data_IF_629244240489
#
_entry.id   IF_629244240489
#
_cell.length_a   1.000
_cell.length_b   1.000
_cell.length_c   1.000
_cell.angle_alpha   90.00
_cell.angle_beta   90.00
_cell.angle_gamma   90.00
#
_symmetry.space_group_name_H-M   'P 1'
#
loop_
_entity.id
_entity.type
_entity.pdbx_description
1 polymer ?
#
# COMPACT_ATOMS: atom_id res chain seq x y z
N UNK A 1 -9.80 10.98 -7.96
CA UNK A 1 -10.34 10.44 -6.47
C UNK A 1 -11.22 11.29 -5.79
N UNK A 2 -12.05 11.35 -5.19
CA UNK A 2 -13.48 11.35 -4.36
C UNK A 2 -12.89 12.22 -3.02
N UNK A 3 -12.16 11.35 -2.36
CA UNK A 3 -11.26 11.73 -1.16
C UNK A 3 -10.42 12.29 -1.36
N UNK A 4 -9.85 13.69 -0.85
CA UNK A 4 -8.68 14.25 -0.10
C UNK A 4 -8.20 13.85 0.94
N UNK A 5 -7.84 12.69 0.80
CA UNK A 5 -7.14 11.62 2.40
C UNK A 5 -6.47 10.65 1.98
N UNK A 6 -5.42 10.26 3.40
CA UNK A 6 -5.01 8.88 2.89
C UNK A 6 -5.71 7.75 3.70
N UNK A 7 -5.35 6.39 3.01
CA UNK A 7 -5.96 5.05 3.76
C UNK A 7 -4.89 4.82 4.32
N UNK A 8 -5.02 3.55 4.70
CA UNK A 8 -4.69 2.34 4.90
C UNK A 8 -5.87 0.76 5.50
N UNK A 9 -5.44 0.12 4.55
CA UNK A 9 -6.68 -0.91 4.70
C UNK A 9 -5.84 -2.29 5.10
N UNK A 10 -5.60 -3.12 6.61
CA UNK A 10 -4.70 -4.04 6.69
C UNK A 10 -5.12 -3.79 8.02
N UNK A 11 -3.68 -4.61 8.92
CA UNK A 11 -3.60 -4.78 10.18
C UNK A 11 -2.20 -4.19 10.75
N UNK A 12 -2.50 -3.70 12.46
CA UNK A 12 -1.12 -3.56 12.92
C UNK A 12 -0.67 -4.72 14.02
N UNK A 13 0.32 -4.47 14.35
CA UNK A 13 0.53 -5.71 15.48
C UNK A 13 1.96 -5.30 16.43
N UNK A 14 1.41 -5.61 17.89
CA UNK A 14 2.44 -5.04 18.53
C UNK A 14 3.31 -5.74 19.08
N UNK A 15 2.83 -7.27 19.03
CA UNK A 15 3.75 -8.72 19.42
C UNK A 15 4.90 -8.98 18.14
N UNK A 16 5.08 -8.76 17.01
CA UNK A 16 5.63 -9.76 15.99
C UNK A 16 6.24 -7.77 14.73
N UNK A 17 7.12 -8.42 14.25
CA UNK A 17 7.44 -7.30 13.09
C UNK A 17 8.09 -5.77 13.66
N UNK A 18 8.87 -5.60 14.00
CA UNK A 18 9.35 -4.82 14.71
C UNK A 18 9.83 -3.32 13.91
N UNK A 19 10.57 -3.75 13.07
CA UNK A 19 10.89 -2.85 12.06
C UNK A 19 9.55 -2.56 10.93
N UNK A 20 8.07 -3.42 10.44
CA UNK A 20 7.30 -2.95 9.68
C UNK A 20 6.88 -1.99 11.07
N UNK A 21 6.51 -1.90 11.46
CA UNK A 21 5.32 -1.23 13.06
C UNK A 21 6.12 0.16 13.35
N UNK A 22 7.63 0.11 12.87
CA UNK A 22 7.97 1.47 13.26
C UNK A 22 7.35 2.04 11.55
N UNK A 23 7.75 1.73 10.50
CA UNK A 23 7.15 2.43 9.42
C UNK A 23 6.13 2.65 9.59
N UNK A 24 5.25 1.75 9.93
CA UNK A 24 3.36 1.97 10.20
C UNK A 24 3.24 3.31 11.12
N UNK A 25 3.82 3.24 12.19
CA UNK A 25 3.89 4.24 13.38
C UNK A 25 4.18 5.86 13.15
N UNK A 26 5.37 5.75 11.61
CA UNK A 26 6.07 6.89 11.06
C UNK A 26 5.02 7.48 10.26
N UNK A 27 4.53 6.33 9.11
CA UNK A 27 3.18 6.50 8.29
C UNK A 27 2.19 7.34 8.74
N UNK A 28 1.54 6.47 9.95
CA UNK A 28 0.10 6.83 10.35
C UNK A 28 0.02 8.06 11.36
N UNK A 29 1.18 8.71 11.95
CA UNK A 29 1.50 9.91 12.25
C UNK A 29 1.59 11.12 11.87
N UNK A 30 2.69 10.54 10.36
CA UNK A 30 2.32 11.63 9.35
C UNK A 30 1.32 11.99 8.17
N UNK A 31 0.89 10.57 7.93
CA UNK A 31 -0.56 10.91 7.32
C UNK A 31 -1.54 11.09 7.61
N UNK A 32 -1.57 10.93 9.29
CA UNK A 32 -2.77 11.91 10.22
C UNK A 32 -2.27 13.55 10.13
N UNK A 33 -1.38 13.91 10.29
CA UNK A 33 -0.77 15.31 10.84
C UNK A 33 -1.43 16.02 9.25
N UNK A 34 -0.81 15.42 8.66
CA UNK A 34 -0.72 16.08 6.84
C UNK A 34 -2.08 15.82 5.84
N UNK A 35 -2.78 14.65 5.94
CA UNK A 35 -3.89 13.93 4.96
C UNK A 35 -5.36 13.95 5.30
N UNK A 36 -5.15 13.59 6.72
CA UNK A 36 -5.94 12.93 7.51
C UNK A 36 -5.93 11.71 6.90
N UNK A 37 -6.16 10.27 7.89
CA UNK A 37 -6.11 8.87 7.74
C UNK A 37 -7.03 8.60 8.53
N UNK A 38 -7.64 7.49 7.30
CA UNK A 38 -8.59 6.60 7.69
C UNK A 38 -8.47 5.89 7.46
N UNK A 39 -8.32 4.57 8.55
CA UNK A 39 -7.61 3.05 9.00
C UNK A 39 -8.84 2.14 8.68
N UNK A 40 -8.68 0.75 7.91
CA UNK A 40 -9.46 0.27 8.22
C UNK A 40 -9.20 -1.38 8.60
N UNK A 41 -9.18 -1.51 9.96
CA UNK A 41 -9.10 -2.62 10.57
C UNK A 41 -9.09 -3.93 10.41
N UNK A 42 -8.54 -4.59 9.50
CA UNK A 42 -8.53 -6.03 9.30
C UNK A 42 -8.84 -7.12 10.47
N UNK A 43 -8.33 -6.45 11.18
CA UNK A 43 -8.44 -7.53 12.69
C UNK A 43 -9.51 -6.61 13.74
N UNK A 44 -10.45 -5.79 13.58
CA UNK A 44 -11.35 -4.92 14.38
C UNK A 44 -12.11 -6.24 15.11
N UNK A 45 -12.88 -7.24 14.90
CA UNK A 45 -13.03 -8.38 15.60
C UNK A 45 -12.31 -9.51 16.48
N UNK A 46 -11.14 -9.13 16.29
CA UNK A 46 -10.36 -9.79 17.26
C UNK A 46 -10.25 -9.12 18.59
N UNK A 47 -10.70 -10.12 20.10
CA UNK A 47 -10.45 -9.30 21.25
C UNK A 47 -9.25 -9.23 21.70
N UNK A 48 -8.37 -9.09 21.13
CA UNK A 48 -6.69 -9.43 21.36
C UNK A 48 -6.24 -8.30 21.60
N UNK A 49 -5.77 -7.26 22.23
CA UNK A 49 -4.83 -5.79 22.07
C UNK A 49 -3.87 -5.89 21.33
N UNK A 50 -3.27 -6.77 21.15
CA UNK A 50 -2.44 -6.90 20.16
C UNK A 50 -2.11 -6.15 19.02
N UNK A 51 -3.30 -6.15 18.33
CA UNK A 51 -3.68 -5.41 17.23
C UNK A 51 -4.47 -4.27 16.98
N UNK A 52 -4.18 -3.49 17.85
CA UNK A 52 -5.05 -2.39 17.99
C UNK A 52 -3.68 -0.92 17.54
N UNK A 53 -4.19 -0.59 16.88
CA UNK A 53 -3.11 0.61 16.35
C UNK A 53 -3.15 2.13 17.36
N UNK A 54 -1.95 2.46 17.14
CA UNK A 54 -2.09 4.04 18.08
C UNK A 54 -3.21 4.52 17.33
N UNK A 55 -3.39 5.72 18.12
CA UNK A 55 -4.05 6.99 18.18
C UNK A 55 -3.32 8.51 18.05
N UNK A 56 -3.82 8.96 16.51
CA UNK A 56 -3.33 10.21 16.41
C UNK A 56 -3.84 10.93 15.91
N UNK A 57 -3.98 12.22 16.24
CA UNK A 57 -4.90 13.35 15.60
C UNK A 57 -4.99 13.24 14.18
N UNK A 58 -6.58 13.12 13.44
CA UNK A 58 -6.42 13.43 12.45
C UNK A 58 -6.92 11.69 11.39
N UNK A 59 -6.39 10.68 12.57
CA UNK A 59 -6.92 9.33 12.52
C UNK A 59 -8.07 9.05 12.80
N UNK A 60 -8.94 8.29 12.33
CA UNK A 60 -9.71 7.22 12.25
C UNK A 60 -9.80 5.82 11.71
N UNK A 61 -10.42 5.15 13.17
CA UNK A 61 -10.42 3.41 12.77
C UNK A 61 -11.95 3.47 12.35
N UNK A 62 -12.07 2.15 11.26
CA UNK A 62 -13.07 1.79 10.97
C UNK A 62 -12.65 0.19 11.47
N UNK A 63 -13.87 -0.36 11.39
CA UNK A 63 -14.28 -1.36 11.29
C UNK A 63 -13.94 -2.35 10.30
N UNK A 64 -13.46 -4.01 10.03
CA UNK A 64 -12.71 -4.58 8.79
C UNK A 64 -13.88 -4.28 7.62
N UNK A 65 -13.40 -4.46 6.77
CA UNK A 65 -14.26 -4.27 4.94
C UNK A 65 -14.14 -5.73 4.55
N UNK A 66 -14.87 -5.77 4.00
CA UNK A 66 -15.35 -7.07 2.82
C UNK A 66 -14.10 -7.06 1.84
N UNK A 67 -13.51 -7.96 1.58
CA UNK A 67 -12.05 -7.91 0.72
C UNK A 67 -12.61 -7.29 -0.75
N UNK A 68 -13.98 -7.78 -1.62
CA UNK A 68 -14.47 -7.26 -2.80
C UNK A 68 -14.73 -5.68 -3.02
N UNK A 69 -14.86 -5.25 -1.56
CA UNK A 69 -15.19 -3.58 -1.49
C UNK A 69 -13.70 -2.73 -1.13
N UNK A 70 -12.69 -3.09 -1.20
CA UNK A 70 -10.98 -3.04 -0.67
C UNK A 70 -10.44 -1.97 -1.83
N UNK A 71 -10.98 -2.40 -3.55
CA UNK A 71 -10.30 -1.90 -4.39
C UNK A 71 -11.36 -0.25 -4.96
N UNK A 72 -12.77 -0.25 -3.96
CA UNK A 72 -13.23 0.89 -3.73
C UNK A 72 -12.80 2.05 -2.88
N UNK A 73 -11.70 1.58 -1.97
CA UNK A 73 -11.69 2.31 -0.69
C UNK A 73 -10.11 2.84 -1.86
N UNK A 74 -9.25 2.01 -2.53
CA UNK A 74 -8.37 2.41 -3.31
C UNK A 74 -8.65 3.17 -3.99
N UNK A 75 -9.68 3.71 -4.81
CA UNK A 75 -10.43 4.53 -6.05
C UNK A 75 -10.95 5.64 -5.35
N UNK A 76 -11.39 5.74 -4.43
CA UNK A 76 -11.59 6.91 -3.30
C UNK A 76 -10.53 7.85 -3.37
N UNK A 77 -9.63 7.26 -2.41
CA UNK A 77 -8.72 7.89 -1.41
C UNK A 77 -7.74 8.51 -2.56
N UNK A 78 -7.19 9.50 -2.11
CA UNK A 78 -5.96 10.19 -2.49
C UNK A 78 -4.79 9.44 -2.68
N UNK A 79 -4.71 8.93 -1.30
CA UNK A 79 -3.21 8.32 -0.80
C UNK A 79 -3.45 6.82 -0.37
N UNK A 80 -3.15 6.10 -0.45
CA UNK A 80 -2.88 4.75 -0.37
C UNK A 80 -1.71 4.26 0.28
N UNK A 81 -1.48 4.05 1.90
CA UNK A 81 -0.48 3.83 2.52
C UNK A 81 -0.26 2.01 2.12
N UNK A 82 0.92 1.57 2.44
CA UNK A 82 1.43 0.35 2.30
C UNK A 82 2.92 0.24 2.91
N UNK A 83 2.96 -0.91 3.54
CA UNK A 83 4.12 -1.29 4.31
C UNK A 83 4.29 -2.57 3.93
N UNK A 84 5.82 -2.84 3.09
CA UNK A 84 6.23 -4.58 3.31
C UNK A 84 6.98 -4.88 4.09
N UNK A 85 6.35 -6.33 4.91
CA UNK A 85 7.57 -6.56 5.98
C UNK A 85 8.87 -7.08 6.06
N UNK A 86 9.44 -7.51 4.68
CA UNK A 86 10.16 -8.17 4.53
C UNK A 86 10.88 -7.12 3.33
N UNK A 87 11.85 -6.94 3.91
CA UNK A 87 12.63 -5.92 2.65
C UNK A 87 13.97 -6.29 2.01
N UNK A 88 14.72 -7.39 2.71
CA UNK A 88 15.95 -7.33 1.41
C UNK A 88 15.58 -8.96 0.59
N UNK A 89 14.02 -9.30 0.47
CA UNK A 89 13.58 -10.09 -0.64
C UNK A 89 13.82 -9.27 -1.96
N UNK A 90 14.39 -10.03 -3.02
CA UNK A 90 14.32 -9.31 -4.26
C UNK A 90 12.71 -9.28 -4.93
N UNK A 91 11.85 -10.57 -4.24
CA UNK A 91 10.46 -10.82 -4.68
C UNK A 91 9.25 -10.68 -4.07
N UNK A 92 9.25 -10.57 -3.15
CA UNK A 92 8.85 -10.38 -1.85
C UNK A 92 7.88 -9.27 -1.66
N UNK A 93 6.72 -8.99 -2.43
CA UNK A 93 5.95 -7.80 -1.89
C UNK A 93 4.71 -8.25 -1.12
N UNK A 94 3.45 -6.95 -0.87
CA UNK A 94 2.46 -7.37 0.00
C UNK A 94 1.29 -7.52 -1.30
N UNK A 95 0.39 -8.47 -1.29
CA UNK A 95 -0.63 -7.93 -1.98
C UNK A 95 -1.62 -6.52 -1.87
N UNK A 96 -1.33 -5.79 -0.96
CA UNK A 96 -2.20 -4.34 -0.90
C UNK A 96 -1.32 -3.62 -1.94
N UNK A 97 0.12 -3.80 -2.05
CA UNK A 97 1.18 -2.32 -2.89
C UNK A 97 0.36 -2.90 -4.32
N UNK A 98 0.17 -4.26 -4.86
CA UNK A 98 -0.13 -4.23 -6.20
C UNK A 98 -1.71 -3.79 -6.11
N UNK A 99 -2.40 -4.40 -5.32
CA UNK A 99 -3.88 -4.25 -5.83
C UNK A 99 -4.62 -2.63 -5.55
N UNK A 100 -3.25 -1.65 -4.45
CA UNK A 100 -3.58 0.07 -4.74
C UNK A 100 -3.00 0.11 -6.35
N UNK A 101 -1.90 -0.18 -6.96
CA UNK A 101 -0.92 0.41 -8.03
C UNK A 101 -2.09 -0.44 -8.90
N UNK A 102 -3.00 -1.26 -8.78
CA UNK A 102 -4.12 -1.94 -10.10
C UNK A 102 -5.23 -1.17 -9.99
N UNK A 103 -5.35 -0.54 -8.89
CA UNK A 103 -6.61 0.42 -9.04
C UNK A 103 -6.15 2.12 -9.28
N UNK A 104 -4.91 2.19 -9.87
CA UNK A 104 -4.47 3.49 -10.38
C UNK A 104 -4.47 4.58 -9.28
N UNK A 105 -4.13 4.10 -7.88
CA UNK A 105 -3.58 4.23 -6.43
C UNK A 105 -2.64 5.49 -6.32
N UNK A 106 -2.50 6.22 -5.09
CA UNK A 106 -1.31 6.60 -5.21
C UNK A 106 -0.94 5.58 -4.06
N UNK A 107 0.15 4.72 -4.19
CA UNK A 107 0.85 3.80 -3.28
C UNK A 107 2.05 4.29 -2.47
N UNK A 108 1.78 4.78 -1.83
CA UNK A 108 3.18 4.81 -1.08
C UNK A 108 3.78 3.91 0.04
N UNK A 109 4.84 3.62 0.11
CA UNK A 109 5.47 2.57 0.68
C UNK A 109 6.98 2.80 1.06
N UNK A 110 7.23 2.27 2.02
CA UNK A 110 8.57 1.68 2.69
C UNK A 110 9.15 0.93 1.08
N UNK A 111 10.58 1.67 1.31
CA UNK A 111 11.54 0.67 0.33
C UNK A 111 12.28 0.07 0.33
N UNK A 112 12.30 -1.42 -0.61
CA UNK A 112 12.58 -3.03 -0.47
C UNK A 112 13.18 -3.27 -1.59
N UNK A 113 13.74 -4.14 -1.80
CA UNK A 113 14.21 -4.63 -3.18
C UNK A 113 13.62 -5.02 -4.03
N UNK A 114 12.43 -5.47 -3.50
CA UNK A 114 10.66 -6.25 -4.38
C UNK A 114 10.66 -4.63 -5.10
N UNK A 115 10.49 -3.59 -4.14
CA UNK A 115 9.76 -2.04 -4.54
C UNK A 115 10.91 -1.50 -5.66
N UNK A 116 11.73 -1.78 -5.48
CA UNK A 116 13.05 -0.86 -6.32
C UNK A 116 12.92 -1.85 -7.82
N UNK A 117 13.28 -3.43 -7.26
CA UNK A 117 12.95 -4.22 -8.80
C UNK A 117 12.19 -4.06 -9.86
N UNK A 118 10.65 -3.73 -9.02
CA UNK A 118 9.24 -4.35 -9.59
C UNK A 118 8.44 -2.81 -9.97
N UNK A 119 8.68 -2.15 -8.99
CA UNK A 119 7.20 -0.86 -8.88
C UNK A 119 8.11 0.53 -8.50
N UNK A 120 9.16 0.69 -8.72
CA UNK A 120 9.97 1.92 -8.68
C UNK A 120 9.25 3.15 -9.25
N UNK A 121 8.82 2.79 -10.71
CA UNK A 121 8.21 3.52 -12.01
C UNK A 121 6.55 3.85 -11.87
N UNK A 122 6.02 2.87 -10.85
CA UNK A 122 4.60 2.62 -10.65
C UNK A 122 3.90 2.84 -9.34
N UNK A 123 4.69 3.45 -8.10
CA UNK A 123 4.71 3.63 -6.88
C UNK A 123 5.32 4.78 -6.13
N UNK A 124 5.26 5.08 -4.90
CA UNK A 124 6.30 6.44 -4.20
C UNK A 124 6.74 5.66 -3.18
N UNK A 125 8.55 5.47 -2.86
CA UNK A 125 8.71 4.97 -1.93
C UNK A 125 9.94 5.44 -1.18
N UNK A 126 9.87 5.51 0.46
CA UNK A 126 10.33 6.41 1.23
C UNK A 126 11.63 5.56 1.58
N UNK A 127 12.41 6.08 2.05
CA UNK A 127 13.62 5.24 3.37
C UNK A 127 13.44 6.21 4.71
N UNK A 128 13.33 7.82 4.43
CA UNK A 128 13.63 8.10 5.57
C UNK A 128 11.98 8.92 5.72
N UNK A 129 12.26 9.38 6.93
CA UNK A 129 10.81 10.22 7.27
C UNK A 129 10.56 11.67 6.68
N UNK A 130 12.01 12.44 6.06
CA UNK A 130 11.96 13.68 5.11
C UNK A 130 11.15 13.75 4.02
N UNK A 131 11.89 12.17 2.97
CA UNK A 131 10.85 11.82 2.11
C UNK A 131 9.36 11.68 1.70
N UNK A 132 9.90 10.97 3.04
CA UNK A 132 7.60 10.83 3.31
C UNK A 132 7.00 11.64 3.47
N UNK A 133 7.07 12.74 4.53
CA UNK A 133 6.86 14.35 4.71
C UNK A 133 6.87 14.99 3.26
N UNK A 134 7.98 14.89 2.32
CA UNK A 134 7.74 15.88 1.73
C UNK A 134 6.89 15.50 0.61
N UNK A 135 6.62 13.42 0.14
CA UNK A 135 5.93 13.11 -0.76
C UNK A 135 4.11 13.46 -0.15
N UNK A 136 3.58 13.62 1.13
CA UNK A 136 2.51 13.75 1.70
C UNK A 136 2.12 15.16 1.34
N UNK A 137 3.66 15.81 1.75
CA UNK A 137 2.84 17.73 1.17
C UNK A 137 2.79 18.03 -0.21
N UNK A 138 3.35 17.23 -1.00
CA UNK A 138 3.55 17.32 -2.62
C UNK A 138 1.82 17.08 -2.80
N UNK A 139 1.47 15.81 -2.35
CA UNK A 139 -0.09 15.30 -2.77
C UNK A 139 -0.98 16.34 -2.36
N UNK A 140 -0.50 16.44 -0.76
CA UNK A 140 -2.00 17.24 -0.23
C UNK A 140 -1.57 18.80 -0.68
N UNK A 141 -0.69 19.69 -1.10
CA UNK A 141 -0.61 21.10 -2.03
C UNK A 141 -1.10 20.88 -3.38
N UNK A 142 -0.81 19.65 -4.17
CA UNK A 142 -0.46 20.03 -5.68
C UNK A 142 -1.53 19.16 -6.16
N UNK A 143 -1.90 18.28 -5.26
CA UNK A 143 -2.71 17.07 -5.82
C UNK A 143 -1.75 15.84 -6.51
N UNK A 144 -2.76 15.35 -7.90
CA UNK A 144 -1.98 14.40 -9.16
C UNK A 144 -1.15 16.54 -10.08
N UNK A 145 -0.22 15.86 -10.20
CA UNK A 145 0.30 16.20 -11.89
C UNK A 145 0.24 15.67 -12.93
N UNK A 146 0.25 15.62 -14.17
CA UNK A 146 -0.18 14.84 -15.45
C UNK A 146 0.82 13.57 -15.06
N UNK A 147 2.31 14.16 -14.61
CA UNK A 147 3.04 12.64 -14.70
C UNK A 147 2.82 11.37 -13.59
N UNK A 148 2.26 12.22 -12.64
CA UNK A 148 1.67 11.46 -11.33
C UNK A 148 0.47 10.76 -12.05
N UNK A 149 -0.11 10.92 -12.95
CA UNK A 149 -1.95 10.68 -13.49
C UNK A 149 -0.92 9.60 -14.86
N UNK A 150 -0.06 9.94 -15.67
CA UNK A 150 0.80 8.68 -16.66
C UNK A 150 1.21 7.75 -15.31
N UNK A 151 2.24 7.88 -14.58
CA UNK A 151 2.75 7.16 -13.39
C UNK A 151 1.74 6.14 -13.44
N UNK A 152 0.28 6.88 -12.54
CA UNK A 152 -0.33 5.68 -11.87
C UNK A 152 -1.26 4.76 -13.30
N UNK A 153 -1.57 5.15 -14.59
CA UNK A 153 -2.22 4.60 -15.95
C UNK A 153 -1.37 3.24 -15.92
N UNK A 154 0.48 3.99 -16.32
CA UNK A 154 1.17 2.77 -16.52
C UNK A 154 1.27 1.70 -15.44
N UNK A 155 1.04 2.09 -14.26
CA UNK A 155 1.43 1.18 -12.78
C UNK A 155 -0.04 -0.14 -13.14
N UNK A 156 -1.58 0.72 -13.56
CA UNK A 156 -2.47 -0.33 -13.43
C UNK A 156 -2.25 -1.03 -14.55
N UNK A 157 -2.49 -0.69 -15.80
CA UNK A 157 -1.33 -1.77 -16.66
C UNK A 157 -0.54 -2.50 -16.75
N UNK A 158 0.64 -2.19 -15.97
CA UNK A 158 1.76 -3.07 -15.50
C UNK A 158 1.23 -4.61 -14.72
N UNK A 159 0.63 -4.14 -13.88
CA UNK A 159 0.13 -5.09 -13.12
C UNK A 159 -1.43 -5.84 -13.87
N UNK A 160 -1.52 -5.19 -14.62
CA UNK A 160 -2.77 -6.09 -15.01
C UNK A 160 -2.01 -7.25 -16.17
N UNK A 161 -0.88 -6.50 -16.63
CA UNK A 161 -0.56 -7.43 -17.62
C UNK A 161 0.80 -8.53 -17.39
N UNK A 162 0.91 -8.82 -15.53
CA UNK A 162 2.50 -9.41 -15.59
C UNK A 162 2.22 -9.28 -13.81
N UNK A 163 1.13 -9.43 -13.11
CA UNK A 163 0.53 -9.72 -11.86
C UNK A 163 -0.61 -10.29 -11.39
N UNK A 164 -1.20 -10.81 -12.48
CA UNK A 164 -2.79 -11.70 -12.22
C UNK A 164 -2.26 -12.74 -11.72
N UNK A 165 -3.46 -13.50 -11.36
CA UNK A 165 -3.19 -14.95 -11.14
C UNK A 165 -2.92 -16.43 -12.22
N UNK A 166 -3.22 -15.63 -13.74
CA UNK A 166 -2.57 -16.28 -14.91
C UNK A 166 -1.79 -16.14 -14.99
N UNK A 167 -1.02 -15.23 -14.90
CA UNK A 167 0.75 -15.24 -15.47
C UNK A 167 0.95 -15.81 -13.90
N UNK A 168 0.64 -15.88 -12.79
CA UNK A 168 1.52 -16.60 -11.49
C UNK A 168 1.68 -18.19 -11.62
N UNK A 169 0.24 -18.80 -11.93
CA UNK A 169 0.12 -20.10 -12.62
C UNK A 169 0.54 -20.34 -13.42
N UNK A 170 1.00 -19.52 -14.52
CA UNK A 170 1.54 -20.12 -15.65
C UNK A 170 2.74 -20.16 -15.56
N UNK A 171 3.73 -19.06 -14.81
CA UNK A 171 5.00 -19.61 -14.07
C UNK A 171 5.36 -20.39 -12.97
N UNK A 172 4.20 -20.82 -12.29
CA UNK A 172 4.09 -22.55 -11.23
C UNK A 172 4.30 -23.63 -12.85
N UNK A 173 3.09 -23.44 -13.10
CA UNK A 173 3.39 -24.61 -14.09
C UNK A 173 4.48 -24.64 -14.74
N UNK A 174 5.44 -23.56 -15.58
CA UNK A 174 6.53 -23.33 -16.14
C UNK A 174 7.57 -23.87 -15.64
N UNK A 175 7.18 -23.53 -14.24
CA UNK A 175 8.87 -24.16 -13.05
C UNK A 175 8.33 -24.95 -12.96
N UNK A 176 7.61 -25.93 -12.72
CA UNK A 176 7.50 -27.29 -12.35
C UNK A 176 6.93 -28.11 -13.65
N UNK A 177 7.59 -27.23 -14.73
CA UNK A 177 7.79 -28.72 -16.46
C UNK A 177 6.25 -29.03 -16.35
N UNK A 178 5.16 -29.07 -16.21
CA UNK A 178 4.40 -29.49 -16.19
C UNK A 178 3.89 -29.07 -18.27
N UNK A 179 3.41 -29.38 -18.87
CA UNK A 179 2.81 -29.29 -20.47
C UNK A 179 1.42 -28.51 -20.25
N UNK A 180 1.73 -27.29 -20.73
CA UNK A 180 0.81 -26.40 -21.30
C UNK A 180 -0.42 -27.50 -22.51
N UNK A 181 -1.58 -28.06 -21.80
CA UNK A 181 -2.67 -28.51 -22.71
C UNK A 181 -2.86 -27.46 -24.29
#
# INVERSE_FOLDING_TARGET
>A
FTLNKANFVGSYSRHIHEKRRFYQDMMFKLSSEINNLDVFDRNSNRKSTNYRYPIFKGMQIYPSVEYKKTAQIYKKYLISLNVNTIENSPTMFSRRLIEIIACGGIAITNHTSAVEKYFKDYCYSFQTEKELRNMLYKFQKNGLSEDDKIKLKNGAEFIAKNHTWKQRLEQIVDTIGIKKC
#
